data_IF_052991568279
#
_entry.id   IF_052991568279
#
_cell.length_a   1.000
_cell.length_b   1.000
_cell.length_c   1.000
_cell.angle_alpha   90.00
_cell.angle_beta   90.00
_cell.angle_gamma   90.00
#
_symmetry.space_group_name_H-M   'P 1'
#
loop_
_entity.id
_entity.type
_entity.pdbx_description
1 polymer ?
#
# COMPACT_ATOMS: atom_id res chain seq x y z
N UNK A 1 -20.34 -6.71 29.21
CA UNK A 1 -21.08 -8.03 28.85
C UNK A 1 -21.86 -7.52 27.73
N UNK A 2 -21.23 -8.05 26.55
CA UNK A 2 -22.60 -8.33 25.43
C UNK A 2 -22.29 -7.13 24.77
N UNK A 3 -21.53 -7.30 23.35
CA UNK A 3 -21.50 -8.06 22.28
C UNK A 3 -22.51 -7.35 21.07
N UNK A 4 -21.82 -6.67 20.00
CA UNK A 4 -22.20 -6.23 18.66
C UNK A 4 -23.79 -6.46 18.10
N UNK A 5 -23.62 -5.48 17.09
CA UNK A 5 -24.61 -5.13 16.04
C UNK A 5 -23.43 -4.60 15.03
N UNK A 6 -23.20 -4.77 13.93
CA UNK A 6 -22.63 -3.86 13.12
C UNK A 6 -23.84 -3.96 12.20
N UNK A 7 -23.97 -2.42 11.91
CA UNK A 7 -25.05 -2.20 11.07
C UNK A 7 -24.82 -0.75 10.65
N UNK A 8 -23.74 -0.54 9.62
CA UNK A 8 -24.40 0.37 8.59
C UNK A 8 -23.61 -0.03 7.51
N UNK A 9 -23.82 -0.75 6.64
CA UNK A 9 -23.84 -0.49 4.89
C UNK A 9 -24.24 1.04 4.66
N UNK A 10 -22.94 1.55 4.59
CA UNK A 10 -23.51 2.77 3.61
C UNK A 10 -23.57 2.53 2.41
N UNK A 11 -24.60 2.54 1.98
CA UNK A 11 -24.77 2.75 0.27
C UNK A 11 -24.15 4.11 -0.01
N UNK A 12 -23.25 3.97 -0.91
CA UNK A 12 -22.57 5.08 -1.74
C UNK A 12 -22.51 4.48 -3.18
N UNK A 13 -22.92 5.22 -4.45
CA UNK A 13 -23.11 4.81 -5.47
C UNK A 13 -21.27 3.94 -5.92
N UNK A 14 -21.11 3.27 -6.25
CA UNK A 14 -19.75 2.72 -6.31
C UNK A 14 -19.63 3.55 -7.68
N UNK A 15 -18.82 4.40 -8.04
CA UNK A 15 -17.67 5.21 -9.23
C UNK A 15 -17.20 3.77 -8.99
N UNK A 16 -16.66 3.49 -10.39
CA UNK A 16 -15.80 1.91 -10.41
C UNK A 16 -14.55 1.88 -9.41
N UNK A 17 -15.40 0.75 -8.32
CA UNK A 17 -14.72 0.73 -7.36
C UNK A 17 -13.15 -0.27 -7.62
N UNK A 18 -12.23 1.14 -7.64
CA UNK A 18 -11.01 0.56 -7.86
C UNK A 18 -10.49 -0.36 -7.30
N UNK A 19 -10.11 -1.38 -8.60
CA UNK A 19 -10.07 -3.04 -8.16
C UNK A 19 -8.85 -3.40 -6.75
N UNK A 20 -8.97 -3.86 -6.20
CA UNK A 20 -8.16 -4.00 -5.12
C UNK A 20 -7.30 -5.67 -4.94
N UNK A 21 -6.24 -5.87 -4.58
CA UNK A 21 -6.06 -6.86 -4.50
C UNK A 21 -4.97 -7.64 -2.97
N UNK A 22 -5.55 -8.02 -2.37
CA UNK A 22 -5.01 -8.70 -0.81
C UNK A 22 -3.74 -9.51 -0.97
N UNK A 23 -3.05 -8.97 -0.29
CA UNK A 23 -1.41 -9.85 0.32
C UNK A 23 -1.49 -10.24 1.50
N UNK A 24 -1.14 -11.36 1.68
CA UNK A 24 -1.06 -11.89 3.00
C UNK A 24 0.12 -12.80 3.69
N UNK A 25 0.74 -12.21 4.62
CA UNK A 25 2.03 -12.50 4.80
C UNK A 25 1.84 -14.04 6.02
N UNK A 26 2.80 -14.64 6.23
CA UNK A 26 2.75 -15.86 7.02
C UNK A 26 1.84 -15.89 8.41
N UNK A 27 2.28 -14.54 9.14
CA UNK A 27 1.56 -14.04 10.51
C UNK A 27 0.26 -13.84 10.00
N UNK A 28 -0.47 -14.00 8.90
CA UNK A 28 -1.53 -13.65 8.41
C UNK A 28 -2.00 -11.75 8.60
N UNK A 29 -1.05 -11.62 8.33
CA UNK A 29 -1.21 -9.94 8.54
C UNK A 29 -1.95 -9.75 6.52
N UNK A 30 -2.59 -8.99 6.53
CA UNK A 30 -3.14 -8.43 5.16
C UNK A 30 -3.22 -6.66 5.12
N UNK A 31 -2.36 -7.05 3.67
CA UNK A 31 -2.10 -5.31 3.13
C UNK A 31 -2.76 -5.58 1.52
N UNK A 32 -3.76 -4.85 1.55
CA UNK A 32 -4.64 -4.32 0.78
C UNK A 32 -4.04 -3.43 0.01
N UNK A 33 -4.10 -3.39 -1.79
CA UNK A 33 -3.49 -2.38 -2.82
C UNK A 33 -4.59 -2.19 -3.50
N UNK A 34 -4.39 -0.84 -4.16
CA UNK A 34 -5.10 -0.52 -5.33
C UNK A 34 -4.40 -1.06 -6.93
N UNK A 35 -5.20 -1.64 -7.85
CA UNK A 35 -4.70 -2.35 -8.86
C UNK A 35 -4.40 -1.09 -9.59
N UNK A 36 -5.30 0.22 -9.63
CA UNK A 36 -4.98 1.18 -10.70
C UNK A 36 -4.96 2.62 -9.70
N UNK A 37 -3.94 3.16 -10.37
CA UNK A 37 -4.04 4.69 -10.04
C UNK A 37 -3.56 5.74 -11.23
N UNK A 38 -4.47 6.72 -11.30
CA UNK A 38 -4.23 7.88 -12.30
C UNK A 38 -3.37 7.93 -12.88
N UNK A 39 -3.32 8.28 -14.65
CA UNK A 39 -1.64 8.53 -15.19
C UNK A 39 -0.45 9.31 -14.47
N UNK A 40 -1.36 10.36 -14.59
CA UNK A 40 -0.24 11.98 -13.36
C UNK A 40 0.04 11.56 -12.71
N UNK A 41 -0.43 10.51 -11.70
CA UNK A 41 0.43 9.44 -10.57
C UNK A 41 1.62 8.46 -11.03
N UNK A 42 1.15 7.73 -11.83
CA UNK A 42 2.26 6.65 -12.53
C UNK A 42 3.07 8.00 -13.00
N UNK A 43 3.19 8.70 -13.69
CA UNK A 43 4.28 9.97 -14.30
C UNK A 43 5.02 10.36 -13.17
N UNK A 44 4.67 10.59 -11.91
CA UNK A 44 5.49 11.41 -11.14
C UNK A 44 5.59 10.30 -10.02
N UNK A 45 5.63 8.81 -10.06
CA UNK A 45 6.31 7.71 -9.75
C UNK A 45 7.33 7.60 -10.22
N UNK A 46 7.62 7.42 -11.67
CA UNK A 46 8.12 7.22 -12.18
C UNK A 46 9.43 8.31 -13.02
N UNK A 47 9.30 9.96 -12.61
CA UNK A 47 10.12 11.18 -12.41
C UNK A 47 10.83 11.07 -11.13
N UNK A 48 10.36 10.56 -10.21
CA UNK A 48 10.57 10.38 -8.55
C UNK A 48 11.66 9.30 -8.77
N UNK A 49 11.76 8.34 -9.63
CA UNK A 49 12.71 7.78 -9.67
C UNK A 49 14.18 8.01 -10.33
N UNK A 50 13.96 9.12 -11.31
CA UNK A 50 14.98 9.56 -11.82
C UNK A 50 15.80 10.59 -11.28
N UNK A 51 15.58 11.36 -10.08
CA UNK A 51 16.08 12.62 -9.60
C UNK A 51 17.46 12.14 -9.17
N UNK A 52 18.49 12.57 -10.06
CA UNK A 52 19.71 11.89 -9.33
C UNK A 52 20.61 12.98 -8.06
N UNK A 53 21.22 12.56 -7.59
CA UNK A 53 21.71 12.84 -6.27
C UNK A 53 21.80 12.59 -4.80
N UNK A 54 20.97 11.30 -4.69
CA UNK A 54 20.76 10.48 -3.35
C UNK A 54 21.67 9.25 -3.41
N UNK A 55 21.74 8.86 -2.24
CA UNK A 55 22.28 7.02 -1.77
C UNK A 55 21.39 6.07 -2.76
N UNK A 56 21.82 5.01 -3.55
CA UNK A 56 21.16 3.95 -3.98
C UNK A 56 19.58 3.51 -2.81
N UNK A 57 20.03 3.48 -1.66
CA UNK A 57 18.91 3.13 -0.67
C UNK A 57 18.02 4.34 0.10
N UNK A 58 18.52 5.39 -0.24
CA UNK A 58 17.79 6.56 -0.11
C UNK A 58 16.85 6.46 -1.46
N UNK A 59 17.00 6.63 -2.55
CA UNK A 59 15.96 6.30 -3.59
C UNK A 59 15.24 5.11 -3.26
N UNK A 60 15.57 3.89 -2.96
CA UNK A 60 14.91 3.16 -2.88
C UNK A 60 13.71 3.01 -1.67
N UNK A 61 14.47 3.57 -0.15
CA UNK A 61 13.48 3.73 1.20
C UNK A 61 12.15 4.99 0.19
N UNK A 62 12.58 6.42 -0.49
CA UNK A 62 11.76 6.69 -0.97
C UNK A 62 10.49 6.40 -1.67
N UNK A 63 11.34 5.52 -2.59
CA UNK A 63 10.15 4.78 -3.85
C UNK A 63 9.24 3.74 -3.18
N UNK A 64 9.51 3.23 -2.01
CA UNK A 64 8.60 2.50 -1.48
C UNK A 64 7.80 2.96 -0.36
N UNK A 65 8.44 4.29 0.15
CA UNK A 65 6.93 4.81 0.39
C UNK A 65 6.33 5.79 -0.28
N UNK A 66 6.74 6.08 -0.98
CA UNK A 66 5.60 6.67 -2.49
C UNK A 66 4.24 5.83 -3.14
N UNK A 67 4.80 4.23 -3.23
CA UNK A 67 4.47 3.26 -3.77
C UNK A 67 3.26 2.94 -2.64
N UNK A 68 3.96 2.49 -1.34
CA UNK A 68 2.94 2.80 -0.42
C UNK A 68 1.35 3.76 0.15
N UNK A 69 2.14 4.59 -0.20
CA UNK A 69 1.04 5.93 -0.44
C UNK A 69 0.28 6.17 -1.69
N UNK A 70 0.66 5.25 -2.39
CA UNK A 70 -0.50 5.29 -3.80
C UNK A 70 -1.33 4.01 -3.94
N UNK A 71 -0.48 3.28 -3.18
CA UNK A 71 -1.13 1.88 -3.69
C UNK A 71 -1.77 1.10 -2.34
N UNK A 72 -1.35 1.43 -1.18
CA UNK A 72 -1.89 0.78 0.14
C UNK A 72 -3.69 1.57 0.52
N UNK A 73 -4.30 1.08 0.77
CA UNK A 73 -5.52 1.28 1.20
C UNK A 73 -6.12 0.77 2.43
N UNK A 74 -5.83 -0.55 2.42
CA UNK A 74 -6.05 -1.10 4.08
C UNK A 74 -4.89 -1.89 4.39
N UNK A 75 -4.41 -2.47 5.57
CA UNK A 75 -3.44 -3.06 6.22
C UNK A 75 -4.45 -3.53 7.57
N UNK A 76 -4.64 -4.96 7.77
CA UNK A 76 -4.86 -5.90 9.29
C UNK A 76 -3.18 -6.59 9.48
N UNK A 77 -3.28 -5.96 10.69
CA UNK A 77 -1.93 -6.26 10.99
C UNK A 77 -2.66 -7.20 12.64
N UNK A 78 -2.52 -7.93 12.92
CA UNK A 78 -2.83 -8.95 14.46
C UNK A 78 -4.58 -8.96 14.16
N UNK A 79 -5.33 -8.79 13.34
CA UNK A 79 -6.87 -8.77 13.37
C UNK A 79 -7.46 -7.41 13.59
N UNK A 80 -6.24 -6.47 13.76
CA UNK A 80 -6.50 -4.95 13.49
C UNK A 80 -6.39 -4.06 12.17
N UNK A 81 -7.78 -3.90 11.68
CA UNK A 81 -7.75 -3.24 10.65
C UNK A 81 -7.17 -1.80 10.48
N UNK A 82 -5.86 -1.11 9.76
CA UNK A 82 -5.59 0.22 9.28
C UNK A 82 -6.25 0.45 8.25
N UNK A 83 -7.10 1.89 7.71
CA UNK A 83 -7.48 2.27 6.85
C UNK A 83 -7.36 3.84 6.13
N UNK A 84 -6.63 4.45 7.27
CA UNK A 84 -6.02 5.49 7.36
C UNK A 84 -5.10 5.88 6.50
N UNK A 85 -4.12 6.72 5.81
CA UNK A 85 -3.12 6.99 4.85
C UNK A 85 -2.07 7.24 5.69
N UNK A 86 -2.38 8.41 7.00
CA UNK A 86 -1.64 8.50 7.85
C UNK A 86 -1.33 7.10 9.18
N UNK A 87 -1.72 6.53 9.18
CA UNK A 87 -1.87 5.31 10.40
C UNK A 87 -1.11 4.19 9.63
N UNK A 88 -1.29 4.32 8.14
CA UNK A 88 -1.33 2.73 7.27
C UNK A 88 1.08 3.37 7.18
N UNK A 89 1.23 4.64 6.73
CA UNK A 89 2.73 5.14 7.30
C UNK A 89 3.01 5.17 8.54
N UNK A 90 2.43 5.72 9.40
CA UNK A 90 2.91 5.36 10.84
C UNK A 90 2.66 4.18 11.23
N UNK A 91 2.11 3.04 10.49
CA UNK A 91 2.16 1.47 10.77
C UNK A 91 3.81 1.38 9.87
N UNK A 92 3.81 1.57 8.78
CA UNK A 92 4.95 0.66 8.04
C UNK A 92 6.38 1.72 8.72
N UNK A 93 6.46 3.09 9.36
CA UNK A 93 7.46 3.34 9.60
C UNK A 93 7.45 2.64 11.12
N UNK A 94 6.77 2.06 11.62
CA UNK A 94 6.86 1.34 12.83
C UNK A 94 7.31 0.11 12.87
N UNK A 95 7.12 -0.29 11.40
CA UNK A 95 7.09 -1.99 11.55
C UNK A 95 8.33 -2.49 11.64
N UNK A 96 8.65 -3.80 12.10
CA UNK A 96 10.15 -4.32 12.24
C UNK A 96 10.81 -4.99 11.10
N UNK A 97 11.94 -4.84 10.79
CA UNK A 97 12.88 -5.26 9.50
C UNK A 97 11.98 -6.20 8.59
N UNK A 98 11.58 -7.17 9.00
CA UNK A 98 11.35 -8.47 8.18
C UNK A 98 9.51 -7.99 7.90
N UNK A 99 8.65 -7.36 8.38
CA UNK A 99 7.59 -6.81 8.01
C UNK A 99 7.68 -5.83 7.25
N UNK A 100 8.46 -4.50 6.96
CA UNK A 100 8.78 -3.98 6.14
C UNK A 100 9.10 -4.52 4.57
N UNK A 101 10.39 -5.80 4.90
CA UNK A 101 10.59 -6.35 3.81
C UNK A 101 9.67 -6.94 2.71
N UNK A 102 8.91 -7.62 3.65
CA UNK A 102 7.36 -8.68 3.03
C UNK A 102 6.43 -7.35 2.19
N UNK A 103 6.51 -6.23 3.28
CA UNK A 103 5.75 -4.95 2.03
C UNK A 103 6.67 -4.16 0.78
N UNK A 104 7.77 -4.39 1.03
CA UNK A 104 8.48 -3.83 0.46
C UNK A 104 8.18 -4.47 -1.08
N UNK A 105 8.60 -5.41 -0.77
CA UNK A 105 8.50 -6.95 -1.98
C UNK A 105 7.14 -7.10 -2.64
N UNK A 106 5.86 -7.15 -1.58
CA UNK A 106 5.06 -7.06 -2.24
C UNK A 106 4.87 -5.87 -3.00
N UNK A 107 4.68 -4.58 -2.61
CA UNK A 107 4.78 -3.36 -3.89
C UNK A 107 5.78 -3.22 -4.66
N UNK A 108 6.96 -3.70 -4.75
CA UNK A 108 7.22 -3.84 -6.10
C UNK A 108 6.86 -5.01 -7.26
N UNK A 109 6.39 -6.11 -6.61
CA UNK A 109 6.10 -6.97 -7.34
C UNK A 109 3.96 -6.88 -7.85
N UNK A 110 3.82 -6.16 -7.39
CA UNK A 110 2.24 -5.77 -7.53
C UNK A 110 2.36 -4.67 -8.67
N UNK A 111 3.15 -3.58 -8.17
CA UNK A 111 3.57 -2.60 -9.36
C UNK A 111 3.99 -3.30 -10.52
N UNK A 112 4.89 -4.22 -10.73
CA UNK A 112 5.29 -4.79 -11.92
C UNK A 112 4.08 -5.56 -12.41
N UNK A 113 3.29 -6.44 -11.78
CA UNK A 113 2.09 -7.15 -12.46
C UNK A 113 0.86 -6.34 -12.80
N UNK A 114 1.20 -4.96 -12.66
CA UNK A 114 -0.05 -4.21 -12.96
C UNK A 114 0.63 -2.96 -13.93
N UNK A 115 1.80 -3.14 -14.24
CA UNK A 115 2.80 -2.11 -14.98
C UNK A 115 2.59 -1.10 -15.29
N UNK A 116 2.65 -0.79 -13.39
CA UNK A 116 2.50 0.82 -12.45
C UNK A 116 4.27 1.34 -12.62
N UNK A 117 5.19 -0.03 -12.81
CA UNK A 117 6.23 0.58 -13.02
C UNK A 117 7.22 0.22 -14.14
N UNK A 118 7.90 0.95 -15.03
CA UNK A 118 9.00 0.59 -15.92
C UNK A 118 9.60 -0.71 -15.03
N UNK A 119 9.75 -2.01 -15.95
CA UNK A 119 11.09 -3.20 -15.69
C UNK A 119 12.44 -2.90 -15.81
#
# INVERSE_FOLDING_TARGET
MGRRQRRRRAETDPEPLATTTDYRDAEGNVLTLRDEVSAATVERMRRAESRAGASLDDIEARRVELLFERLAVRWEIAGLPLEGQRELLGRYRLADPELRRWVRETLDDHARRRDLLPG
#
